data_IF_948061981682
#
_entry.id   IF_948061981682
#
_cell.length_a   1.000
_cell.length_b   1.000
_cell.length_c   1.000
_cell.angle_alpha   90.00
_cell.angle_beta   90.00
_cell.angle_gamma   90.00
#
_symmetry.space_group_name_H-M   'P 1'
#
loop_
_entity.id
_entity.type
_entity.pdbx_description
1 polymer ?
#
# COMPACT_ATOMS: atom_id res chain seq x y z
N UNK A 1 -51.11 -11.46 -29.71
CA UNK A 1 -50.69 -11.54 -31.03
C UNK A 1 -50.66 -10.46 -31.34
N UNK A 2 -49.35 -10.01 -32.68
CA UNK A 2 -48.17 -10.76 -32.83
C UNK A 2 -47.03 -10.18 -33.10
N UNK A 3 -46.05 -10.85 -32.01
CA UNK A 3 -44.78 -11.20 -33.11
C UNK A 3 -44.27 -9.85 -33.69
N UNK A 4 -42.85 -10.10 -33.13
CA UNK A 4 -41.60 -9.28 -33.78
C UNK A 4 -40.56 -8.43 -32.64
N UNK A 5 -40.19 -9.06 -31.75
CA UNK A 5 -38.66 -9.10 -31.53
C UNK A 5 -37.86 -10.22 -32.36
N UNK A 6 -37.63 -9.24 -33.10
CA UNK A 6 -36.18 -9.88 -34.40
C UNK A 6 -35.38 -10.09 -33.50
N UNK A 7 -34.11 -11.81 -33.28
CA UNK A 7 -33.15 -11.16 -33.33
C UNK A 7 -32.23 -11.71 -34.18
N UNK A 8 -31.04 -10.82 -34.68
CA UNK A 8 -30.53 -11.28 -36.26
C UNK A 8 -29.79 -11.91 -35.63
N UNK A 9 -28.76 -13.08 -35.90
CA UNK A 9 -27.32 -13.08 -36.35
C UNK A 9 -26.54 -12.77 -37.85
N UNK A 10 -25.71 -12.22 -37.75
CA UNK A 10 -24.78 -11.75 -38.56
C UNK A 10 -23.70 -12.46 -38.59
N UNK A 11 -23.71 -13.60 -39.67
CA UNK A 11 -21.84 -14.04 -39.98
C UNK A 11 -20.98 -12.66 -40.40
N UNK A 12 -20.06 -12.72 -39.46
CA UNK A 12 -18.72 -11.62 -39.72
C UNK A 12 -18.94 -11.52 -41.05
N UNK A 13 -18.97 -12.00 -42.22
CA UNK A 13 -18.63 -11.65 -43.57
C UNK A 13 -19.47 -10.48 -43.98
N UNK A 14 -20.79 -10.66 -43.25
CA UNK A 14 -21.97 -10.06 -44.16
C UNK A 14 -21.77 -7.94 -43.29
N UNK A 15 -21.02 -7.88 -42.43
CA UNK A 15 -20.65 -6.57 -42.05
C UNK A 15 -20.14 -5.43 -42.76
N UNK A 16 -20.78 -5.13 -43.34
CA UNK A 16 -19.80 -3.88 -44.61
C UNK A 16 -20.81 -2.62 -43.95
N UNK A 17 -20.61 -2.08 -43.50
CA UNK A 17 -21.02 -0.41 -42.79
C UNK A 17 -22.11 -0.94 -41.86
N UNK A 18 -22.31 0.37 -41.18
CA UNK A 18 -23.47 0.51 -40.14
C UNK A 18 -23.76 -0.58 -38.89
N UNK A 19 -22.60 -0.16 -37.59
CA UNK A 19 -23.85 -0.46 -36.71
C UNK A 19 -23.14 0.84 -35.45
N UNK A 20 -24.05 1.71 -35.87
CA UNK A 20 -24.75 3.21 -34.66
C UNK A 20 -25.14 1.96 -33.90
N UNK A 21 -24.07 2.44 -32.40
CA UNK A 21 -25.64 2.27 -31.44
C UNK A 21 -26.75 2.55 -31.39
N UNK A 22 -27.03 1.76 -30.62
CA UNK A 22 -28.41 1.57 -30.16
C UNK A 22 -28.46 1.19 -28.96
N UNK A 23 -28.27 2.34 -28.21
CA UNK A 23 -28.63 2.46 -26.74
C UNK A 23 -30.28 2.89 -26.85
N UNK A 24 -31.23 2.09 -26.50
CA UNK A 24 -32.50 2.62 -26.72
C UNK A 24 -32.64 2.44 -25.19
N UNK A 25 -32.98 3.81 -24.59
CA UNK A 25 -33.23 3.89 -23.32
C UNK A 25 -34.29 3.39 -23.11
N UNK A 26 -35.18 2.92 -23.94
CA UNK A 26 -36.63 1.74 -23.30
C UNK A 26 -36.47 0.47 -22.83
N UNK A 27 -35.19 0.09 -23.35
CA UNK A 27 -35.36 -1.38 -22.95
C UNK A 27 -33.75 -2.09 -22.18
N UNK A 28 -34.15 -2.51 -21.31
CA UNK A 28 -32.68 -3.26 -20.82
C UNK A 28 -32.02 -4.55 -21.60
N UNK A 29 -31.56 -4.24 -22.63
CA UNK A 29 -30.56 -5.11 -23.40
C UNK A 29 -29.17 -5.04 -23.50
N UNK A 30 -28.66 -5.67 -22.82
CA UNK A 30 -26.88 -5.71 -22.93
C UNK A 30 -26.65 -6.36 -24.30
N UNK A 31 -26.20 -5.88 -24.98
CA UNK A 31 -25.23 -6.14 -26.22
C UNK A 31 -23.91 -6.51 -25.98
N UNK A 32 -23.36 -7.22 -25.94
CA UNK A 32 -21.81 -7.60 -25.86
C UNK A 32 -21.47 -8.00 -27.54
N UNK A 33 -20.41 -6.95 -27.80
CA UNK A 33 -19.24 -7.13 -29.02
C UNK A 33 -18.36 -7.18 -28.96
N UNK A 34 -17.41 -8.72 -28.52
CA UNK A 34 -16.33 -8.88 -28.91
C UNK A 34 -16.40 -10.18 -29.50
N UNK A 35 -15.44 -10.50 -30.92
CA UNK A 35 -15.02 -11.43 -32.25
C UNK A 35 -16.35 -12.11 -32.39
N UNK A 36 -17.10 -10.82 -32.92
CA UNK A 36 -18.68 -11.73 -33.83
C UNK A 36 -19.41 -12.28 -33.14
N UNK A 37 -19.54 -11.96 -32.22
CA UNK A 37 -20.53 -12.78 -31.41
C UNK A 37 -21.68 -12.14 -30.80
N UNK A 38 -22.81 -11.67 -31.10
CA UNK A 38 -23.95 -10.55 -30.19
C UNK A 38 -24.47 -11.24 -29.21
N UNK A 39 -24.28 -11.28 -28.07
CA UNK A 39 -25.40 -11.64 -26.71
C UNK A 39 -26.81 -10.54 -26.75
N UNK A 40 -27.35 -10.87 -27.08
CA UNK A 40 -29.01 -9.90 -26.31
C UNK A 40 -29.18 -10.73 -24.83
N UNK A 41 -28.96 -10.41 -24.29
CA UNK A 41 -29.36 -10.38 -22.72
C UNK A 41 -30.65 -9.61 -22.52
N UNK A 42 -31.85 -10.02 -22.52
CA UNK A 42 -32.97 -9.22 -22.42
C UNK A 42 -33.78 -9.45 -20.71
N UNK A 43 -33.86 -8.18 -20.15
CA UNK A 43 -33.96 -8.31 -18.92
C UNK A 43 -35.45 -8.43 -18.29
N UNK A 44 -36.06 -8.22 -19.25
CA UNK A 44 -37.41 -8.18 -18.97
C UNK A 44 -38.65 -9.48 -19.34
N UNK A 45 -38.15 -10.56 -19.59
CA UNK A 45 -38.82 -11.32 -20.46
C UNK A 45 -38.34 -12.79 -19.10
N UNK A 46 -40.06 -12.70 -18.30
CA UNK A 46 -40.06 -13.94 -17.74
C UNK A 46 -39.29 -15.01 -17.69
N UNK A 47 -38.53 -15.16 -16.63
CA UNK A 47 -37.59 -16.37 -16.63
C UNK A 47 -37.43 -17.90 -16.97
N UNK A 48 -38.27 -18.42 -17.53
CA UNK A 48 -38.61 -19.39 -17.77
C UNK A 48 -37.98 -19.60 -19.73
N UNK A 49 -38.01 -18.19 -20.79
CA UNK A 49 -37.78 -18.09 -21.91
C UNK A 49 -36.63 -18.16 -22.06
N UNK A 50 -35.63 -17.73 -21.96
CA UNK A 50 -33.93 -17.52 -21.72
C UNK A 50 -33.34 -18.74 -21.33
N UNK A 51 -34.06 -19.23 -19.93
CA UNK A 51 -33.90 -20.75 -19.54
C UNK A 51 -34.21 -22.22 -20.51
N UNK A 52 -35.53 -21.34 -21.31
CA UNK A 52 -35.53 -22.69 -22.37
C UNK A 52 -35.09 -22.58 -23.38
N UNK A 53 -34.76 -21.60 -24.13
CA UNK A 53 -33.70 -21.14 -25.43
C UNK A 53 -32.57 -21.75 -25.15
N UNK A 54 -31.96 -22.10 -23.87
CA UNK A 54 -30.57 -22.58 -23.59
C UNK A 54 -31.13 -24.02 -23.65
N UNK A 55 -32.76 -24.53 -23.24
CA UNK A 55 -32.37 -26.19 -22.81
C UNK A 55 -33.08 -26.64 -24.21
N UNK A 56 -33.49 -25.47 -25.35
CA UNK A 56 -34.08 -26.19 -26.67
C UNK A 56 -32.84 -26.18 -27.96
N UNK A 57 -31.55 -25.83 -27.41
CA UNK A 57 -30.61 -25.80 -28.15
C UNK A 57 -29.24 -27.02 -27.66
N UNK A 58 -29.74 -28.13 -27.71
CA UNK A 58 -29.12 -29.47 -27.77
C UNK A 58 -27.91 -29.39 -28.33
N UNK A 59 -27.44 -28.42 -29.01
CA UNK A 59 -26.21 -28.52 -30.60
C UNK A 59 -25.50 -27.10 -30.62
N UNK A 60 -25.41 -26.31 -29.30
CA UNK A 60 -24.49 -24.96 -29.36
C UNK A 60 -23.68 -25.40 -28.07
N UNK A 61 -22.58 -26.02 -28.30
CA UNK A 61 -21.39 -26.47 -27.45
C UNK A 61 -21.06 -24.73 -26.47
N UNK A 62 -21.14 -24.20 -25.64
CA UNK A 62 -20.57 -22.77 -25.56
C UNK A 62 -19.21 -23.26 -25.41
N UNK A 63 -18.77 -21.94 -26.39
CA UNK A 63 -17.38 -22.02 -26.10
C UNK A 63 -16.82 -21.37 -25.09
N UNK A 64 -16.45 -22.57 -24.40
CA UNK A 64 -15.68 -22.58 -22.86
C UNK A 64 -15.09 -21.43 -22.59
N UNK A 65 -13.99 -21.00 -23.21
CA UNK A 65 -13.15 -20.12 -22.75
C UNK A 65 -13.72 -18.53 -22.58
N UNK A 66 -14.96 -18.49 -23.13
CA UNK A 66 -15.95 -17.08 -22.97
C UNK A 66 -16.31 -16.53 -21.63
N UNK A 67 -17.49 -18.20 -20.66
CA UNK A 67 -17.87 -18.18 -19.95
C UNK A 67 -16.98 -17.61 -18.40
N UNK A 68 -15.51 -18.32 -19.04
CA UNK A 68 -14.21 -18.22 -17.90
C UNK A 68 -14.50 -16.90 -17.39
N UNK A 69 -14.15 -16.17 -18.45
CA UNK A 69 -14.10 -14.57 -17.25
C UNK A 69 -15.23 -13.21 -18.20
N UNK A 70 -16.19 -14.04 -17.87
CA UNK A 70 -17.14 -12.99 -18.26
C UNK A 70 -17.62 -11.96 -16.98
N UNK A 71 -17.80 -12.59 -15.70
CA UNK A 71 -17.75 -11.69 -14.69
C UNK A 71 -16.53 -10.96 -14.36
N UNK A 72 -15.48 -11.39 -15.13
CA UNK A 72 -14.32 -10.34 -14.75
C UNK A 72 -14.49 -8.91 -15.93
N UNK A 73 -14.78 -9.79 -16.89
CA UNK A 73 -15.31 -8.47 -18.12
C UNK A 73 -16.22 -7.38 -17.60
N UNK A 74 -16.99 -8.18 -17.05
CA UNK A 74 -18.29 -7.12 -16.77
C UNK A 74 -17.60 -6.45 -15.51
N UNK A 75 -17.02 -6.51 -14.75
CA UNK A 75 -16.44 -5.82 -13.54
C UNK A 75 -15.87 -4.42 -14.37
N UNK A 76 -14.42 -5.21 -15.26
CA UNK A 76 -13.57 -3.96 -15.77
C UNK A 76 -14.73 -3.13 -16.45
N UNK A 77 -15.28 -3.35 -17.43
CA UNK A 77 -16.51 -2.26 -17.58
C UNK A 77 -17.33 -1.50 -16.59
N UNK A 78 -18.00 -2.15 -15.34
CA UNK A 78 -18.28 -1.51 -14.75
C UNK A 78 -20.13 -1.65 -14.54
N UNK A 79 -20.36 -2.90 -15.22
CA UNK A 79 -21.74 -3.12 -15.99
C UNK A 79 -22.31 -3.58 -14.55
N UNK A 80 -22.72 -3.14 -13.57
CA UNK A 80 -23.70 -3.98 -12.30
C UNK A 80 -24.76 -4.32 -12.80
N UNK A 81 -25.79 -4.23 -13.89
CA UNK A 81 -26.96 -5.00 -14.14
C UNK A 81 -26.71 -6.25 -14.99
N UNK A 82 -25.51 -6.61 -15.75
CA UNK A 82 -24.67 -7.60 -16.01
C UNK A 82 -24.34 -8.58 -14.77
N UNK A 83 -23.39 -7.99 -14.10
CA UNK A 83 -22.70 -8.56 -12.87
C UNK A 83 -23.60 -9.37 -11.66
N UNK A 84 -24.90 -8.55 -11.65
CA UNK A 84 -25.43 -8.57 -10.89
C UNK A 84 -26.74 -9.89 -11.40
N UNK A 85 -26.92 -10.11 -12.55
CA UNK A 85 -27.49 -11.15 -13.58
C UNK A 85 -26.58 -12.42 -13.53
N UNK A 86 -25.56 -12.30 -13.88
CA UNK A 86 -24.32 -13.54 -13.80
C UNK A 86 -24.62 -13.76 -12.47
N UNK A 87 -24.43 -13.16 -11.32
CA UNK A 87 -24.19 -13.74 -10.00
C UNK A 87 -25.36 -14.12 -9.59
N UNK A 88 -26.64 -13.92 -9.65
CA UNK A 88 -28.12 -14.40 -9.70
C UNK A 88 -28.62 -15.45 -10.48
N UNK A 89 -27.94 -15.63 -11.46
CA UNK A 89 -28.86 -16.33 -12.02
C UNK A 89 -27.40 -17.64 -12.77
N UNK A 90 -26.03 -17.23 -12.32
CA UNK A 90 -25.08 -18.40 -13.07
C UNK A 90 -24.36 -18.73 -11.58
N UNK A 91 -24.88 -18.65 -10.42
CA UNK A 91 -23.98 -19.59 -9.32
C UNK A 91 -23.43 -20.67 -9.37
N UNK A 92 -23.84 -21.00 -10.24
CA UNK A 92 -23.44 -22.85 -9.97
C UNK A 92 -22.96 -23.17 -10.69
N UNK A 93 -22.41 -22.55 -11.83
CA UNK A 93 -21.50 -22.17 -13.30
C UNK A 93 -20.46 -21.85 -13.10
N UNK A 94 -20.19 -20.38 -12.55
CA UNK A 94 -19.23 -19.66 -12.38
C UNK A 94 -18.43 -19.71 -10.84
N UNK A 95 -17.26 -20.13 -11.39
CA UNK A 95 -16.05 -19.88 -10.04
C UNK A 95 -16.14 -18.12 -9.81
N UNK A 96 -16.76 -17.51 -8.60
CA UNK A 96 -16.76 -16.48 -8.19
C UNK A 96 -14.84 -15.84 -7.93
N UNK A 97 -14.14 -16.71 -8.01
CA UNK A 97 -12.87 -16.59 -7.90
C UNK A 97 -11.95 -16.71 -8.90
N UNK A 98 -12.62 -17.19 -9.92
CA UNK A 98 -11.95 -17.46 -10.87
C UNK A 98 -10.70 -16.06 -11.39
N UNK A 99 -9.78 -16.27 -11.66
CA UNK A 99 -8.50 -15.37 -11.81
C UNK A 99 -8.23 -15.25 -13.38
N UNK A 100 -8.12 -14.37 -14.03
CA UNK A 100 -7.68 -13.56 -15.41
C UNK A 100 -6.35 -13.86 -15.56
N UNK A 101 -5.78 -13.82 -16.96
CA UNK A 101 -4.10 -13.81 -17.07
C UNK A 101 -3.31 -13.22 -16.38
N UNK A 102 -3.72 -12.08 -15.56
CA UNK A 102 -3.14 -11.21 -14.66
C UNK A 102 -3.21 -11.83 -13.32
N UNK A 103 -3.92 -12.63 -13.03
CA UNK A 103 -4.69 -13.30 -11.44
C UNK A 103 -5.46 -11.87 -11.03
N UNK A 104 -6.17 -11.35 -11.73
CA UNK A 104 -6.83 -10.60 -10.87
C UNK A 104 -8.51 -11.43 -11.04
N UNK A 105 -9.53 -11.46 -10.25
CA UNK A 105 -10.50 -11.95 -9.70
C UNK A 105 -11.19 -10.76 -10.13
N UNK A 106 -12.65 -11.14 -10.28
CA UNK A 106 -13.84 -10.23 -9.86
C UNK A 106 -13.50 -8.83 -8.92
N UNK A 107 -13.29 -9.51 -7.81
CA UNK A 107 -13.34 -8.54 -6.90
C UNK A 107 -12.42 -7.36 -6.65
N UNK A 108 -10.81 -8.23 -6.96
CA UNK A 108 -9.51 -7.47 -7.50
C UNK A 108 -10.22 -6.56 -8.42
N UNK A 109 -10.83 -6.49 -9.77
CA UNK A 109 -11.33 -5.39 -10.65
C UNK A 109 -12.05 -4.67 -10.16
N UNK A 110 -13.10 -5.12 -9.32
CA UNK A 110 -14.29 -3.78 -8.52
C UNK A 110 -13.46 -3.23 -7.53
N UNK A 111 -12.22 -3.69 -6.66
CA UNK A 111 -11.57 -2.41 -6.10
C UNK A 111 -10.84 -1.69 -6.73
N UNK A 112 -10.25 -2.24 -7.64
CA UNK A 112 -9.51 -1.43 -8.86
C UNK A 112 -10.31 -0.25 -9.07
N UNK A 113 -11.65 -0.29 -9.59
CA UNK A 113 -12.78 0.21 -10.04
C UNK A 113 -13.46 0.96 -8.91
N UNK A 114 -12.97 0.82 -8.00
CA UNK A 114 -13.65 1.57 -6.78
C UNK A 114 -15.35 1.54 -6.44
N UNK A 115 -16.19 0.64 -7.33
CA UNK A 115 -17.69 0.50 -7.15
C UNK A 115 -18.00 -0.69 -6.50
N UNK A 116 -18.19 -0.03 -5.13
CA UNK A 116 -18.37 -0.49 -3.60
C UNK A 116 -19.66 -1.22 -3.90
N UNK A 117 -20.78 -1.29 -4.48
CA UNK A 117 -21.88 -1.74 -4.95
C UNK A 117 -21.30 -3.61 -5.20
N UNK A 118 -20.65 -3.56 -6.43
CA UNK A 118 -19.95 -4.56 -6.78
C UNK A 118 -19.54 -5.70 -5.62
N UNK A 119 -18.26 -4.66 -5.07
CA UNK A 119 -17.47 -4.89 -3.91
C UNK A 119 -18.20 -6.07 -3.02
N UNK A 120 -19.13 -5.38 -2.36
CA UNK A 120 -20.41 -5.80 -1.72
C UNK A 120 -20.87 -7.06 -2.35
N UNK A 121 -21.57 -7.04 -2.97
CA UNK A 121 -22.22 -8.05 -3.88
C UNK A 121 -21.35 -9.43 -4.18
N UNK A 122 -20.04 -9.38 -4.31
CA UNK A 122 -19.17 -10.24 -4.67
C UNK A 122 -18.62 -11.01 -3.11
N UNK A 123 -18.75 -9.82 -2.43
CA UNK A 123 -18.27 -10.72 -0.90
C UNK A 123 -19.50 -11.33 -0.70
N UNK A 124 -20.32 -11.11 -0.29
CA UNK A 124 -21.88 -11.04 -0.29
C UNK A 124 -21.97 -12.93 -0.36
N UNK A 125 -21.68 -12.89 -2.26
CA UNK A 125 -21.61 -14.41 -3.12
C UNK A 125 -20.79 -14.75 -3.09
N UNK A 126 -19.72 -15.24 -1.64
CA UNK A 126 -18.45 -15.70 -1.23
C UNK A 126 -17.17 -15.50 -2.02
N UNK A 127 -16.72 -14.64 -2.88
CA UNK A 127 -15.75 -14.26 -3.06
C UNK A 127 -14.63 -14.24 -1.77
N UNK A 128 -13.08 -14.49 -2.47
CA UNK A 128 -11.81 -14.55 -1.29
C UNK A 128 -11.95 -13.18 -1.47
N UNK A 129 -12.00 -12.51 0.04
CA UNK A 129 -11.37 -10.90 0.11
C UNK A 129 -9.63 -10.86 -0.23
N UNK A 130 -9.04 -12.53 0.10
CA UNK A 130 -6.99 -12.24 -0.13
C UNK A 130 -6.71 -12.46 -1.40
N UNK A 131 -7.74 -13.16 -2.54
CA UNK A 131 -7.28 -13.67 -3.53
C UNK A 131 -6.40 -12.39 -4.61
N UNK A 132 -5.13 -12.53 -4.41
CA UNK A 132 -4.09 -11.03 -5.10
C UNK A 132 -4.19 -11.88 -6.24
N UNK A 133 -3.24 -10.83 -7.28
CA UNK A 133 -2.77 -10.63 -8.32
C UNK A 133 -1.30 -11.39 -9.00
N UNK A 134 -0.85 -11.41 -10.01
CA UNK A 134 0.08 -12.56 -9.96
C UNK A 134 1.11 -11.47 -9.49
N UNK A 135 0.82 -10.20 -9.07
CA UNK A 135 2.30 -9.34 -9.03
C UNK A 135 2.18 -9.30 -7.08
N UNK A 136 1.38 -9.91 -6.49
CA UNK A 136 1.13 -10.48 -5.37
C UNK A 136 -0.27 -9.51 -4.30
N UNK A 137 -0.18 -8.28 -5.45
CA UNK A 137 -1.80 -7.06 -4.93
C UNK A 137 -2.99 -8.27 -4.71
N UNK A 138 -3.12 -7.20 -3.21
CA UNK A 138 -4.32 -8.34 -2.40
C UNK A 138 -5.76 -7.14 -3.03
N UNK A 139 -6.90 -7.62 -3.23
CA UNK A 139 -8.07 -6.49 -2.99
C UNK A 139 -7.72 -5.20 -1.91
N UNK A 140 -7.38 -5.77 -1.32
CA UNK A 140 -7.11 -4.93 -0.06
C UNK A 140 -6.09 -3.80 0.00
N UNK A 141 -5.21 -3.95 -0.81
CA UNK A 141 -3.84 -3.01 -0.98
C UNK A 141 -4.18 -2.37 -2.58
N UNK A 142 -5.48 -2.63 -3.98
CA UNK A 142 -5.30 -1.97 -4.32
C UNK A 142 -6.44 -0.64 -4.24
N UNK A 143 -7.49 -1.65 -3.30
CA UNK A 143 -8.49 -0.45 -2.69
C UNK A 143 -7.32 0.66 -1.94
N UNK A 144 -6.70 0.32 -0.88
CA UNK A 144 -5.67 1.32 -0.58
C UNK A 144 -4.99 2.14 -0.97
N UNK A 145 -4.38 1.71 -2.36
CA UNK A 145 -3.47 2.46 -3.06
C UNK A 145 -4.48 3.79 -4.15
N UNK A 146 -5.89 3.16 -4.57
CA UNK A 146 -6.43 4.28 -5.05
C UNK A 146 -7.68 5.01 -3.97
N UNK A 147 -7.31 4.85 -2.91
CA UNK A 147 -7.63 5.83 -1.83
C UNK A 147 -9.63 5.66 -1.53
N UNK A 148 -9.91 4.36 -1.83
CA UNK A 148 -11.04 3.93 -1.47
C UNK A 148 -11.84 3.45 -0.30
N UNK A 149 -11.70 4.42 0.65
CA UNK A 149 -11.67 4.32 2.16
C UNK A 149 -12.95 3.65 2.90
N UNK A 150 -14.11 4.01 1.79
CA UNK A 150 -15.44 2.77 2.18
C UNK A 150 -14.70 1.29 1.76
N UNK A 151 -14.13 0.66 0.55
CA UNK A 151 -14.00 -0.23 0.38
C UNK A 151 -13.13 -0.75 1.28
N UNK A 152 -12.02 0.01 1.50
CA UNK A 152 -10.75 -0.92 2.64
C UNK A 152 -11.61 -0.77 3.98
N UNK A 153 -12.56 0.02 4.34
CA UNK A 153 -13.61 -0.51 5.65
C UNK A 153 -14.15 -1.37 5.42
N UNK A 154 -14.95 -2.30 4.13
CA UNK A 154 -15.44 -3.17 4.25
C UNK A 154 -14.70 -4.61 4.05
N UNK A 155 -13.81 -3.97 3.21
CA UNK A 155 -13.04 -5.42 3.31
C UNK A 155 -12.11 -5.61 4.17
N UNK A 156 -11.68 -4.83 5.39
CA UNK A 156 -11.23 -5.45 6.53
C UNK A 156 -12.05 -5.88 7.70
N UNK A 157 -13.39 -5.75 7.68
CA UNK A 157 -14.28 -5.83 8.61
C UNK A 157 -15.18 -7.02 7.86
N UNK A 158 -14.57 -7.94 6.48
CA UNK A 158 -14.72 -9.08 5.93
C UNK A 158 -13.72 -10.05 5.59
N UNK A 159 -12.45 -9.58 6.79
CA UNK A 159 -11.34 -10.52 7.27
C UNK A 159 -10.32 -10.54 5.98
N UNK A 160 -10.18 -9.13 5.35
CA UNK A 160 -9.16 -9.34 4.46
C UNK A 160 -7.66 -9.39 5.41
N UNK A 161 -6.70 -10.05 4.96
CA UNK A 161 -5.29 -10.59 5.98
C UNK A 161 -4.56 -8.71 5.20
N UNK A 162 -4.28 -7.82 6.25
CA UNK A 162 -3.69 -6.62 6.07
C UNK A 162 -2.47 -6.75 5.84
N UNK A 163 -2.16 -7.90 6.72
CA UNK A 163 -0.31 -8.43 6.83
C UNK A 163 0.22 -9.05 5.52
N UNK A 164 -0.60 -9.75 4.40
CA UNK A 164 -0.17 -10.27 3.25
C UNK A 164 0.76 -8.69 2.42
N UNK A 165 1.49 -9.30 2.00
CA UNK A 165 2.65 -8.39 0.86
C UNK A 165 2.84 -8.55 -0.30
N UNK A 166 2.99 -7.64 -1.24
CA UNK A 166 3.11 -8.20 -2.40
C UNK A 166 4.72 -8.42 -2.90
N UNK A 167 4.64 -8.50 -3.97
CA UNK A 167 6.24 -8.92 -4.42
C UNK A 167 7.04 -7.88 -4.46
N UNK A 168 7.12 -6.36 -3.89
CA UNK A 168 7.89 -5.66 -3.56
C UNK A 168 8.24 -5.29 -2.16
N UNK A 169 7.12 -6.23 -1.27
CA UNK A 169 7.35 -6.30 -0.06
C UNK A 169 6.39 -5.41 0.54
N UNK A 170 5.27 -4.72 -0.12
CA UNK A 170 4.64 -3.44 0.54
C UNK A 170 2.75 -4.45 0.76
N UNK A 171 2.70 -4.20 2.42
CA UNK A 171 1.71 -4.33 2.71
C UNK A 171 0.31 -3.02 2.48
N UNK A 172 -0.86 -2.94 2.75
CA UNK A 172 -2.17 -2.53 2.51
C UNK A 172 -1.58 -0.82 2.97
N UNK A 173 -1.18 -1.07 4.38
CA UNK A 173 -0.53 0.04 5.09
C UNK A 173 0.66 0.90 4.01
N UNK A 174 1.16 -0.09 4.37
CA UNK A 174 2.39 0.34 3.17
C UNK A 174 2.21 1.24 1.79
N UNK A 175 1.34 0.82 1.28
CA UNK A 175 0.86 1.21 -0.12
C UNK A 175 0.16 2.59 0.12
N UNK A 176 -0.72 2.67 1.41
CA UNK A 176 -1.65 3.65 1.81
C UNK A 176 -0.99 4.95 1.92
N UNK A 177 0.13 4.54 2.98
CA UNK A 177 1.23 5.26 3.06
C UNK A 177 2.28 6.36 1.65
N UNK A 178 2.33 5.31 0.89
CA UNK A 178 3.46 5.62 -0.16
C UNK A 178 2.30 6.67 -1.15
N UNK A 179 1.01 6.40 -1.08
CA UNK A 179 -0.07 7.42 -1.47
C UNK A 179 -0.23 8.54 -0.86
N UNK A 180 0.17 8.58 0.34
CA UNK A 180 -0.40 9.70 0.87
C UNK A 180 -1.85 9.53 1.13
N UNK A 181 -2.32 8.47 1.42
CA UNK A 181 -4.08 7.93 1.89
C UNK A 181 -3.74 8.03 3.15
N UNK A 182 -3.89 9.09 3.88
CA UNK A 182 -3.71 9.33 5.50
C UNK A 182 -4.75 8.73 6.01
N UNK A 183 -5.97 9.19 5.73
CA UNK A 183 -7.58 8.44 6.13
C UNK A 183 -7.38 7.09 6.09
N UNK A 184 -6.75 6.57 5.23
CA UNK A 184 -6.90 5.04 5.11
C UNK A 184 -5.87 4.50 5.99
N UNK A 185 -4.19 5.43 6.02
CA UNK A 185 -3.78 4.74 6.96
C UNK A 185 -3.52 4.97 8.64
N UNK A 186 -4.38 6.15 9.45
CA UNK A 186 -5.08 5.47 10.24
C UNK A 186 -6.05 4.63 10.34
N UNK A 187 -6.90 4.67 9.40
CA UNK A 187 -7.85 3.60 9.88
C UNK A 187 -7.24 1.87 10.07
N UNK A 188 -6.05 1.73 9.19
CA UNK A 188 -5.66 0.93 9.00
C UNK A 188 -4.33 0.04 10.36
N UNK A 189 -4.40 1.41 11.15
CA UNK A 189 -3.44 1.55 11.90
C UNK A 189 -4.48 1.35 13.36
N UNK A 190 -5.47 1.76 13.29
CA UNK A 190 -5.93 1.89 14.29
C UNK A 190 -7.73 0.32 14.22
N UNK A 191 -7.10 -0.98 13.23
CA UNK A 191 -7.62 -2.10 13.45
C UNK A 191 -6.61 -2.78 13.38
N UNK A 192 -5.52 -2.04 14.52
CA UNK A 192 -4.75 -2.99 14.82
C UNK A 192 -3.35 -3.80 13.58
N UNK A 193 -3.34 -3.30 12.20
CA UNK A 193 -2.24 -3.33 11.36
C UNK A 193 -0.68 -3.06 11.97
N UNK A 194 0.23 -4.15 11.28
CA UNK A 194 1.32 -3.79 11.38
C UNK A 194 2.22 -2.45 10.92
N UNK A 195 2.54 -2.01 12.30
CA UNK A 195 3.28 -0.35 11.42
C UNK A 195 4.54 -0.69 11.91
N UNK A 196 5.41 -2.04 12.26
CA UNK A 196 6.63 -1.98 11.94
C UNK A 196 7.18 -1.60 10.83
N UNK A 197 7.06 -1.87 9.23
CA UNK A 197 7.62 -1.50 8.06
C UNK A 197 7.34 0.08 7.77
N UNK A 198 6.40 0.21 7.82
CA UNK A 198 5.72 1.70 7.88
C UNK A 198 6.95 2.58 8.94
N UNK A 199 7.10 2.34 10.34
CA UNK A 199 8.28 2.96 10.58
C UNK A 199 9.39 3.19 10.35
N UNK A 200 9.78 1.57 9.97
CA UNK A 200 11.07 1.64 9.44
C UNK A 200 11.35 2.00 8.42
N UNK A 201 10.11 2.25 7.34
CA UNK A 201 10.33 3.18 6.25
C UNK A 201 10.24 4.87 6.17
N UNK A 202 9.79 4.95 7.65
CA UNK A 202 9.86 6.57 7.84
C UNK A 202 10.74 6.94 8.18
N UNK A 203 11.74 6.03 9.19
CA UNK A 203 13.23 6.00 9.22
C UNK A 203 14.03 6.72 8.14
N UNK A 204 14.07 5.39 6.85
CA UNK A 204 14.63 5.36 6.02
C UNK A 204 14.52 7.20 5.29
N UNK A 205 13.49 7.10 5.13
CA UNK A 205 12.68 8.44 4.21
C UNK A 205 13.77 10.00 5.00
N UNK A 206 13.56 9.70 6.20
CA UNK A 206 13.67 10.89 7.33
C UNK A 206 12.52 11.68 6.87
N UNK A 207 11.20 10.83 6.88
CA UNK A 207 9.75 11.43 6.98
C UNK A 207 9.13 11.35 8.12
N UNK A 208 9.56 11.01 9.34
CA UNK A 208 8.89 11.21 10.95
C UNK A 208 9.13 13.13 10.87
N UNK A 209 9.60 13.82 10.33
CA UNK A 209 9.90 15.22 10.35
C UNK A 209 8.59 15.93 10.56
N UNK A 210 7.93 16.48 11.46
CA UNK A 210 6.92 17.06 11.82
C UNK A 210 5.83 16.23 11.12
N UNK A 211 5.88 14.84 11.21
CA UNK A 211 4.58 13.82 10.87
C UNK A 211 3.62 13.94 12.46
N UNK A 212 2.28 14.18 11.92
CA UNK A 212 1.30 14.19 12.84
C UNK A 212 1.05 12.23 13.64
N UNK A 213 1.54 11.71 12.31
CA UNK A 213 1.54 10.21 12.44
C UNK A 213 2.29 9.71 13.45
N UNK A 214 3.90 9.86 13.09
CA UNK A 214 4.76 9.61 13.61
C UNK A 214 4.59 9.86 15.34
N UNK A 215 4.47 10.59 15.71
CA UNK A 215 3.64 11.54 16.69
C UNK A 215 2.85 10.61 17.58
N UNK A 216 1.65 10.14 17.23
CA UNK A 216 0.59 9.51 17.30
C UNK A 216 0.84 8.11 17.62
N UNK A 217 1.93 7.68 16.86
CA UNK A 217 2.26 6.35 16.78
C UNK A 217 2.84 6.07 17.59
N UNK A 218 4.39 6.89 18.29
CA UNK A 218 4.68 6.89 19.19
C UNK A 218 3.65 7.13 20.86
N UNK A 219 2.72 7.92 20.75
CA UNK A 219 1.45 8.32 21.70
C UNK A 219 0.78 6.94 21.93
N UNK A 220 0.48 6.31 20.78
CA UNK A 220 -0.40 4.79 20.90
C UNK A 220 1.00 3.49 21.52
N UNK A 221 2.19 4.40 22.01
CA UNK A 221 2.96 3.06 22.58
C UNK A 221 3.73 2.55 21.78
N UNK A 222 4.21 2.63 20.39
CA UNK A 222 4.78 1.99 19.51
C UNK A 222 6.55 2.67 19.86
N UNK A 223 7.16 1.57 19.23
CA UNK A 223 8.63 1.36 19.66
C UNK A 223 9.43 2.74 19.48
N UNK A 224 9.78 3.41 20.00
CA UNK A 224 10.61 4.56 19.63
C UNK A 224 11.99 4.70 18.96
N UNK A 225 12.35 3.45 19.58
CA UNK A 225 13.71 3.05 19.47
C UNK A 225 14.06 1.73 18.28
N UNK A 226 12.75 1.60 17.36
CA UNK A 226 12.59 1.09 16.37
C UNK A 226 14.07 1.61 15.35
N UNK A 227 14.36 -0.14 14.65
CA UNK A 227 15.93 0.41 13.76
C UNK A 227 15.40 -0.30 12.34
N UNK A 228 16.15 0.51 11.58
CA UNK A 228 15.97 0.18 10.23
C UNK A 228 16.92 -0.84 9.98
N UNK A 229 17.23 -1.24 8.28
CA UNK A 229 17.65 -2.49 7.70
C UNK A 229 19.13 -1.89 8.73
N UNK A 230 19.54 -0.85 8.35
CA UNK A 230 21.34 -0.55 9.00
C UNK A 230 21.70 -0.89 10.53
N UNK A 231 20.77 -0.84 11.20
CA UNK A 231 20.84 -0.58 12.13
C UNK A 231 20.15 0.78 13.43
N UNK A 232 19.72 2.06 12.19
CA UNK A 232 19.69 3.14 12.28
C UNK A 232 18.56 3.42 12.83
N UNK A 233 18.36 4.11 14.18
CA UNK A 233 17.12 4.42 15.35
C UNK A 233 16.90 5.93 14.60
N UNK A 234 15.22 6.60 14.87
CA UNK A 234 14.82 7.20 14.23
C UNK A 234 15.59 9.02 14.94
N UNK A 235 16.42 8.70 16.40
CA UNK A 235 17.13 9.60 16.68
C UNK A 235 18.34 9.95 15.96
N UNK A 236 19.37 8.76 15.63
CA UNK A 236 20.22 8.56 15.09
C UNK A 236 19.50 9.76 13.28
N UNK A 237 18.65 9.60 13.01
CA UNK A 237 18.28 10.10 11.57
C UNK A 237 17.83 11.52 11.86
N UNK A 238 17.67 11.85 12.66
CA UNK A 238 17.22 13.33 13.54
C UNK A 238 18.31 14.02 13.73
N UNK A 239 19.72 13.47 13.65
CA UNK A 239 20.66 14.10 13.91
C UNK A 239 21.68 14.09 12.74
N UNK A 240 21.30 13.15 12.15
CA UNK A 240 21.75 13.46 10.54
C UNK A 240 21.31 14.12 10.11
N UNK A 241 20.31 14.77 10.15
CA UNK A 241 19.17 15.65 9.36
C UNK A 241 19.70 17.12 10.16
N UNK A 242 19.97 17.18 11.21
CA UNK A 242 19.82 18.61 11.77
C UNK A 242 18.74 18.93 12.61
N UNK A 243 17.67 18.08 12.98
CA UNK A 243 16.23 18.39 13.57
C UNK A 243 16.44 18.79 14.88
N UNK A 244 16.55 19.92 15.28
CA UNK A 244 16.97 20.08 16.73
C UNK A 244 15.25 19.06 17.33
N UNK A 245 14.11 20.35 16.91
CA UNK A 245 12.87 20.12 17.31
C UNK A 245 12.36 18.75 17.70
N UNK A 246 12.78 17.29 16.46
CA UNK A 246 12.91 16.30 16.68
C UNK A 246 13.48 15.57 17.67
N UNK A 247 15.21 15.52 17.78
CA UNK A 247 15.72 15.29 18.51
C UNK A 247 15.27 15.36 20.08
N UNK A 248 15.05 16.68 20.32
CA UNK A 248 13.79 16.91 21.35
C UNK A 248 12.96 16.02 21.92
N UNK A 249 11.79 15.95 21.10
CA UNK A 249 11.06 15.26 21.04
C UNK A 249 11.46 13.60 21.04
N UNK A 250 12.38 13.00 20.13
CA UNK A 250 12.50 11.45 20.80
C UNK A 250 13.26 11.48 22.01
N UNK A 251 14.42 12.30 22.39
CA UNK A 251 14.56 12.36 23.83
C UNK A 251 13.71 12.62 25.20
N UNK A 252 13.11 13.70 24.84
CA UNK A 252 11.80 13.73 25.96
C UNK A 252 10.81 12.12 26.01
N UNK A 253 10.79 11.47 25.04
CA UNK A 253 9.84 9.94 24.73
C UNK A 253 10.98 9.11 24.80
N UNK A 254 12.10 8.86 25.43
CA UNK A 254 12.98 8.08 25.95
C UNK A 254 13.76 7.30 24.71
N UNK A 255 14.04 7.84 24.01
CA UNK A 255 15.05 7.39 23.02
C UNK A 255 16.12 7.42 23.26
N UNK A 256 17.08 6.19 22.82
CA UNK A 256 18.32 5.89 23.46
C UNK A 256 19.57 6.79 22.66
N UNK A 257 20.07 7.63 23.32
CA UNK A 257 20.90 8.49 22.94
C UNK A 257 22.25 7.82 22.84
N UNK A 258 22.43 6.79 23.43
CA UNK A 258 23.97 6.02 23.12
C UNK A 258 23.51 4.77 22.58
N UNK A 259 22.49 4.46 21.43
CA UNK A 259 22.08 3.92 20.52
C UNK A 259 23.83 3.32 19.46
N UNK A 260 23.87 2.45 19.25
CA UNK A 260 24.83 1.81 18.22
C UNK A 260 24.63 1.14 16.71
N UNK A 261 24.76 1.88 15.56
CA UNK A 261 24.06 1.07 14.38
C UNK A 261 24.90 0.06 14.35
N UNK A 262 24.94 -0.50 12.38
CA UNK A 262 25.81 -1.49 12.55
C UNK A 262 27.01 -1.31 11.75
N UNK A 263 27.46 0.05 12.26
CA UNK A 263 28.99 0.65 11.87
C UNK A 263 29.00 1.39 12.88
N UNK A 264 28.44 1.72 14.22
CA UNK A 264 28.31 1.44 15.61
C UNK A 264 28.94 3.21 15.54
N UNK A 265 28.04 3.63 14.53
CA UNK A 265 28.28 4.94 15.16
C UNK A 265 27.05 5.31 15.68
N UNK A 266 26.78 6.48 16.58
CA UNK A 266 25.89 7.05 17.69
C UNK A 266 25.06 8.30 17.38
N UNK A 267 23.82 8.64 17.90
CA UNK A 267 23.50 9.81 17.49
C UNK A 267 24.30 10.66 17.61
N UNK A 268 25.24 11.21 18.98
CA UNK A 268 25.94 12.06 18.99
C UNK A 268 27.31 12.15 17.75
N UNK A 269 27.93 11.18 17.59
CA UNK A 269 28.83 10.83 15.94
C UNK A 269 27.86 12.00 14.60
N UNK A 270 26.79 11.34 14.20
CA UNK A 270 26.26 12.46 13.44
C UNK A 270 25.78 13.46 13.68
N UNK A 271 25.77 13.77 15.12
CA UNK A 271 25.77 15.70 15.18
C UNK A 271 26.79 16.40 15.24
N UNK A 272 27.93 15.23 15.84
CA UNK A 272 29.20 16.10 15.67
C UNK A 272 29.35 16.15 13.80
N UNK A 273 29.34 15.37 13.17
CA UNK A 273 29.90 15.36 11.94
C UNK A 273 28.98 15.90 11.06
N UNK A 274 27.99 16.52 11.45
CA UNK A 274 26.87 17.33 10.58
C UNK A 274 27.12 18.76 11.49
N UNK A 275 28.11 18.97 12.34
CA UNK A 275 28.41 20.25 13.03
C UNK A 275 27.02 20.98 13.60
N UNK A 276 26.29 20.06 13.99
CA UNK A 276 25.03 21.01 14.99
C UNK A 276 25.28 20.99 16.31
N UNK A 277 26.16 22.02 16.81
CA UNK A 277 26.62 22.33 18.02
C UNK A 277 25.35 22.18 19.26
N UNK A 278 24.11 22.91 18.96
CA UNK A 278 22.78 22.60 20.02
C UNK A 278 22.60 20.89 20.03
N UNK A 279 22.86 20.37 18.95
CA UNK A 279 21.97 18.97 19.02
C UNK A 279 23.26 18.14 19.88
N UNK A 280 24.47 18.66 19.73
CA UNK A 280 25.36 17.57 20.16
C UNK A 280 25.56 18.44 22.00
N UNK A 281 25.01 19.42 22.36
CA UNK A 281 25.25 19.92 23.78
C UNK A 281 23.70 19.26 24.25
N UNK A 282 22.90 19.49 23.81
CA UNK A 282 21.57 18.99 24.16
C UNK A 282 21.79 17.48 24.82
N UNK A 283 22.47 16.91 23.75
CA UNK A 283 22.59 14.76 23.73
C UNK A 283 23.23 14.77 24.75
N UNK A 284 24.63 15.22 25.32
CA UNK A 284 25.38 15.20 26.19
C UNK A 284 24.62 15.86 27.50
N UNK A 285 23.88 16.60 27.47
CA UNK A 285 23.14 16.87 28.54
C UNK A 285 21.96 16.37 29.06
N UNK A 286 22.01 15.01 28.10
CA UNK A 286 20.90 14.05 28.89
C UNK A 286 21.73 12.71 28.20
N UNK A 287 23.00 12.58 28.87
CA UNK A 287 23.62 11.47 29.00
C UNK A 287 24.42 10.79 27.83
N UNK A 288 24.69 11.57 26.61
CA UNK A 288 25.43 10.97 25.36
C UNK A 288 26.51 10.47 25.85
N UNK A 289 27.21 9.39 25.73
CA UNK A 289 28.89 8.75 25.98
C UNK A 289 29.49 9.41 24.97
N UNK A 290 30.46 10.29 25.35
CA UNK A 290 30.81 11.06 24.22
C UNK A 290 32.00 10.23 23.83
N UNK A 291 32.50 9.36 24.34
CA UNK A 291 33.91 8.59 24.09
C UNK A 291 33.72 7.81 22.87
N UNK A 292 32.30 7.35 23.28
CA UNK A 292 31.95 5.58 21.68
C UNK A 292 32.90 5.74 20.40
N UNK A 293 33.22 4.49 20.10
CA UNK A 293 34.10 4.57 18.71
C UNK A 293 32.74 3.97 17.91
N UNK A 294 32.82 4.42 16.51
CA UNK A 294 32.34 3.99 15.36
C UNK A 294 33.49 2.21 15.42
N UNK A 295 33.30 2.03 14.09
CA UNK A 295 33.70 0.31 13.79
C UNK A 295 34.86 1.25 13.35
N UNK A 296 34.74 2.23 12.84
CA UNK A 296 36.54 2.62 12.06
C UNK A 296 37.33 3.40 13.25
N UNK A 297 36.52 2.88 14.32
CA UNK A 297 37.54 3.94 15.07
C UNK A 297 37.15 5.42 16.15
N UNK A 298 36.18 6.08 15.14
CA UNK A 298 35.99 7.52 15.38
C UNK A 298 35.40 7.56 16.45
N UNK A 299 35.79 8.75 16.72
CA UNK A 299 34.49 9.65 18.00
C UNK A 299 33.59 10.39 17.58
N UNK A 300 33.34 11.01 18.34
CA UNK A 300 32.04 12.15 18.02
C UNK A 300 33.26 13.78 18.38
N UNK A 301 34.34 13.19 18.72
CA UNK A 301 35.35 14.54 18.54
C UNK A 301 35.94 14.63 17.69
N UNK A 302 36.73 12.78 16.92
CA UNK A 302 37.05 12.97 15.86
C UNK A 302 36.97 13.60 14.60
N UNK A 303 35.47 13.29 14.53
CA UNK A 303 34.43 13.68 12.99
C UNK A 303 34.28 15.09 13.48
N UNK A 304 34.10 15.86 14.21
CA UNK A 304 33.85 17.00 14.59
C UNK A 304 34.71 18.07 14.09
N UNK A 305 36.26 17.39 14.17
CA UNK A 305 37.90 18.17 13.75
C UNK A 305 37.63 17.64 12.55
N UNK A 306 37.71 16.67 12.23
CA UNK A 306 37.83 15.97 10.44
C UNK A 306 36.93 17.07 9.95
N UNK A 307 35.73 17.37 10.13
CA UNK A 307 34.87 18.24 9.27
C UNK A 307 35.01 19.59 9.84
N UNK A 308 35.80 20.26 10.47
CA UNK A 308 36.01 21.49 11.03
C UNK A 308 35.05 22.23 11.85
N UNK A 309 34.69 21.44 12.63
CA UNK A 309 33.23 21.79 13.30
C UNK A 309 34.49 22.32 15.14
N UNK A 310 34.96 23.11 15.15
CA UNK A 310 35.73 23.60 16.21
C UNK A 310 35.12 23.88 17.29
N UNK A 311 33.91 24.38 17.53
CA UNK A 311 33.12 24.87 18.40
C UNK A 311 32.31 23.44 19.52
N UNK A 312 32.34 22.49 18.74
CA UNK A 312 31.89 21.15 19.03
C UNK A 312 32.75 20.69 19.59
N UNK A 313 34.41 20.36 18.99
CA UNK A 313 35.88 19.61 19.85
C UNK A 313 35.82 20.94 20.71
N UNK A 314 35.92 22.00 20.96
CA UNK A 314 35.80 22.27 22.59
C UNK A 314 35.21 22.12 23.73
N UNK A 315 33.90 22.03 22.68
CA UNK A 315 32.95 22.14 23.75
C UNK A 315 33.19 20.23 24.19
N UNK A 316 33.12 19.30 23.63
CA UNK A 316 33.28 17.86 24.21
C UNK A 316 34.98 17.88 24.58
N UNK A 317 35.58 18.28 24.29
CA UNK A 317 36.66 18.82 25.36
C UNK A 317 36.64 19.24 26.94
N UNK A 318 35.82 19.96 26.81
CA UNK A 318 35.02 20.87 28.22
C UNK A 318 34.30 19.20 28.85
N UNK A 319 33.77 18.63 28.55
CA UNK A 319 32.89 17.08 28.39
C UNK A 319 33.45 15.68 28.73
N UNK A 320 35.10 15.78 28.80
CA UNK A 320 35.56 14.77 28.94
C UNK A 320 35.89 14.16 27.89
N UNK A 321 36.31 14.65 26.80
CA UNK A 321 36.59 14.20 25.37
C UNK A 321 37.82 13.26 25.94
N UNK A 322 37.93 12.00 25.19
CA UNK A 322 39.92 11.35 25.50
C UNK A 322 40.43 11.52 23.73
N UNK A 323 41.25 12.58 24.26
CA UNK A 323 42.17 13.35 23.36
C UNK A 323 42.69 12.63 23.07
N UNK A 324 43.62 11.28 23.65
CA UNK A 324 44.63 10.83 23.53
C UNK A 324 44.33 9.40 22.38
N UNK A 325 43.07 8.93 22.40
CA UNK A 325 43.05 8.71 20.99
C UNK A 325 43.21 9.06 19.79
N UNK A 326 42.79 10.15 19.22
CA UNK A 326 42.78 10.90 18.00
C UNK A 326 44.53 11.98 17.99
N UNK A 327 45.23 11.14 17.32
CA UNK A 327 46.43 11.63 16.91
C UNK A 327 46.63 12.81 16.49
N UNK A 328 45.60 13.35 16.01
CA UNK A 328 45.78 14.75 14.82
C UNK A 328 44.73 16.21 16.23
N UNK A 329 44.37 15.62 16.84
CA UNK A 329 43.61 16.47 17.53
C UNK A 329 44.95 17.32 18.70
N UNK A 330 46.11 16.73 18.77
CA UNK A 330 47.11 17.15 19.54
C UNK A 330 47.60 18.38 18.83
N UNK A 331 47.43 18.07 17.64
CA UNK A 331 48.45 19.78 16.98
C UNK A 331 47.54 20.99 17.22
N UNK A 332 46.55 21.10 17.37
CA UNK A 332 45.74 22.25 17.39
C UNK A 332 46.05 23.08 19.49
N UNK A 333 46.46 22.28 19.95
CA UNK A 333 46.99 22.51 21.08
C UNK A 333 48.26 22.83 21.20
N UNK A 334 48.93 22.93 20.81
CA UNK A 334 50.58 23.04 20.35
C UNK A 334 50.83 24.71 19.41
#
# INVERSE_FOLDING_TARGET
MKEGSQVFMIPEKQLNCYCSYIIDHSRDIIVLKEYGIIFLVDLNDDNNKINDWFKKKDNIEPIQPFYENILIKACQRNEFVLINYIIQNMNETINIDKQDNCGKSALFVACEKGNFKVVQLLIEHGANVNNGNKNGYTPLMEASKNNYLNIVKYLVEKGANPNLTNKLGQSALLIAYNNNNFSIVRYLIDHGMDVRQLLIQMIQLSEFNNNELFNSLIDKGFDINIKNNYGSSPLMKACETGNYREVQYLVENNADVNHQNDIKNTPLIYASERGNIDIVKYLVEHGANINIKSKCGDTAISVAYDHHHYSIVKYLIEHGANINSDKYIYKLYL
#
